data_IF_347545434776
#
_entry.id   IF_347545434776
#
_cell.length_a   1.000
_cell.length_b   1.000
_cell.length_c   1.000
_cell.angle_alpha   90.00
_cell.angle_beta   90.00
_cell.angle_gamma   90.00
#
_symmetry.space_group_name_H-M   'P 1'
#
loop_
_entity.id
_entity.type
_entity.pdbx_description
1 polymer ?
#
# COMPACT_ATOMS: atom_id res chain seq x y z
N UNK A 1 14.32 9.08 -26.73
CA UNK A 1 13.86 8.04 -25.80
C UNK A 1 14.09 8.88 -24.23
N UNK A 2 12.84 8.81 -24.21
CA UNK A 2 12.50 9.99 -22.91
C UNK A 2 12.94 9.04 -21.82
N UNK A 3 13.87 9.38 -20.77
CA UNK A 3 14.45 8.57 -19.76
C UNK A 3 13.55 9.11 -18.34
N UNK A 4 12.61 9.74 -18.18
CA UNK A 4 12.02 9.56 -17.62
C UNK A 4 10.86 8.62 -16.84
N UNK A 5 11.69 8.12 -15.63
CA UNK A 5 10.87 7.43 -14.95
C UNK A 5 9.55 7.71 -14.58
N UNK A 6 8.50 7.12 -15.00
CA UNK A 6 7.02 7.46 -14.82
C UNK A 6 6.34 5.88 -13.75
N UNK A 7 5.69 6.50 -13.11
CA UNK A 7 4.47 5.07 -12.09
C UNK A 7 3.38 4.92 -13.05
N UNK A 8 3.38 3.72 -13.46
CA UNK A 8 1.34 3.32 -13.89
C UNK A 8 0.99 2.44 -12.75
N UNK A 9 0.27 3.21 -12.24
CA UNK A 9 -0.98 2.75 -11.39
C UNK A 9 -2.21 2.64 -11.84
N UNK A 10 -2.74 2.52 -13.13
CA UNK A 10 -3.35 1.97 -13.72
C UNK A 10 -3.73 0.25 -13.49
N UNK A 11 -4.87 -0.24 -13.63
CA UNK A 11 -5.04 -2.10 -13.92
C UNK A 11 -4.39 -2.59 -12.77
N UNK A 12 -4.48 -2.03 -11.83
CA UNK A 12 -4.36 -3.07 -9.84
C UNK A 12 -5.64 -2.83 -9.91
N UNK A 13 -5.71 -4.28 -8.84
CA UNK A 13 -6.87 -4.83 -8.42
C UNK A 13 -6.54 -3.66 -6.26
N UNK A 14 -6.49 -2.01 -6.59
CA UNK A 14 -6.72 -1.50 -5.56
C UNK A 14 -8.06 -1.62 -4.49
N UNK A 15 -7.85 -2.08 -3.44
CA UNK A 15 -9.13 -2.07 -2.42
C UNK A 15 -9.26 -0.33 -1.79
N UNK A 16 -10.59 0.05 -2.05
CA UNK A 16 -10.58 1.32 -1.04
C UNK A 16 -10.31 1.33 0.55
N UNK A 17 -9.46 1.35 0.93
CA UNK A 17 -9.18 1.21 2.09
C UNK A 17 -8.17 2.60 3.20
N UNK A 18 -8.24 2.58 4.55
CA UNK A 18 -7.22 3.28 4.83
C UNK A 18 -5.88 3.49 4.92
N UNK A 19 -5.11 2.47 4.40
CA UNK A 19 -4.25 1.69 4.04
C UNK A 19 -3.72 2.09 2.45
N UNK A 20 -4.73 2.38 2.20
CA UNK A 20 -3.97 3.33 0.29
C UNK A 20 -3.90 4.65 0.35
N UNK A 21 -4.84 5.67 1.63
CA UNK A 21 -5.20 7.20 1.45
C UNK A 21 -3.91 7.88 1.16
N UNK A 22 -2.67 7.14 1.63
CA UNK A 22 -1.20 7.81 1.37
C UNK A 22 -1.26 8.31 -0.02
N UNK A 23 -1.90 7.09 -0.58
CA UNK A 23 -1.20 6.78 -2.68
C UNK A 23 -1.86 8.11 -3.11
N UNK A 24 -3.42 8.33 -2.56
CA UNK A 24 -4.15 9.40 -3.25
C UNK A 24 -3.17 10.62 -2.64
N UNK A 25 -2.50 11.26 -1.66
CA UNK A 25 -2.38 12.00 -0.65
C UNK A 25 -1.16 12.05 -1.75
N UNK A 26 -0.06 11.11 -2.02
CA UNK A 26 1.05 11.37 -2.87
C UNK A 26 0.76 12.24 -4.39
N UNK A 27 -0.62 11.61 -5.15
CA UNK A 27 -0.89 11.60 -6.34
C UNK A 27 -0.69 13.26 -6.04
N UNK A 28 -1.97 13.55 -5.29
CA UNK A 28 -2.39 14.99 -5.40
C UNK A 28 -1.23 15.87 -4.99
N UNK A 29 -0.70 15.81 -4.32
CA UNK A 29 1.02 16.75 -4.49
C UNK A 29 1.73 16.41 -5.53
N UNK A 30 2.44 14.66 -6.44
CA UNK A 30 2.82 14.31 -7.46
C UNK A 30 2.35 15.45 -8.35
N UNK A 31 0.94 15.69 -8.99
CA UNK A 31 0.09 16.22 -9.72
C UNK A 31 0.35 17.68 -9.85
N UNK A 32 0.66 18.44 -8.26
CA UNK A 32 0.86 20.13 -8.02
C UNK A 32 2.26 19.95 -8.33
N UNK A 33 2.98 19.22 -8.08
CA UNK A 33 4.83 19.83 -8.32
C UNK A 33 4.81 19.42 -9.87
N UNK A 34 4.31 18.61 -10.60
CA UNK A 34 4.25 18.03 -12.30
C UNK A 34 4.13 19.40 -12.45
N UNK A 35 3.09 20.13 -12.58
CA UNK A 35 2.27 21.62 -13.57
C UNK A 35 3.24 22.78 -12.73
N UNK A 36 4.04 22.46 -11.66
CA UNK A 36 4.71 23.62 -11.71
C UNK A 36 6.22 23.76 -11.77
N UNK A 37 6.70 22.83 -12.75
CA UNK A 37 8.21 22.77 -12.76
C UNK A 37 8.45 23.27 -13.90
N UNK A 38 7.49 23.85 -15.23
CA UNK A 38 7.80 24.53 -16.13
C UNK A 38 6.21 24.95 -16.45
N UNK A 39 6.24 26.04 -17.41
CA UNK A 39 5.02 26.80 -17.66
C UNK A 39 4.18 25.81 -18.77
N UNK A 40 4.11 24.88 -18.29
CA UNK A 40 2.83 23.91 -18.31
C UNK A 40 1.75 24.29 -19.27
N UNK A 41 1.50 24.01 -20.63
CA UNK A 41 0.46 24.25 -21.48
C UNK A 41 -1.54 24.03 -20.90
N UNK A 42 -1.78 24.42 -20.80
CA UNK A 42 -3.42 24.11 -20.24
C UNK A 42 -4.24 22.39 -20.80
N UNK A 43 -3.75 22.49 -22.34
CA UNK A 43 -3.62 20.98 -22.83
C UNK A 43 -3.13 20.15 -21.89
N UNK A 44 -1.67 20.01 -21.84
CA UNK A 44 -0.82 19.27 -21.04
C UNK A 44 -1.45 19.35 -19.03
N UNK A 45 -1.80 20.49 -18.72
CA UNK A 45 -2.76 20.40 -17.14
C UNK A 45 -3.57 19.30 -17.23
N UNK A 46 -4.52 19.40 -18.34
CA UNK A 46 -5.77 18.97 -18.95
C UNK A 46 -5.50 17.11 -18.70
N UNK A 47 -4.78 16.86 -19.73
CA UNK A 47 -3.98 15.75 -19.95
C UNK A 47 -3.58 14.38 -18.48
N UNK A 48 -2.79 15.54 -17.72
CA UNK A 48 -2.30 14.81 -16.80
C UNK A 48 -3.15 14.48 -15.56
N UNK A 49 -4.25 15.59 -15.64
CA UNK A 49 -5.59 15.38 -15.11
C UNK A 49 -6.19 14.32 -15.32
N UNK A 50 -6.79 14.37 -16.19
CA UNK A 50 -7.17 12.86 -16.66
C UNK A 50 -6.50 11.49 -16.39
N UNK A 51 -4.88 11.61 -16.80
CA UNK A 51 -4.13 10.67 -16.50
C UNK A 51 -4.04 9.80 -15.02
N UNK A 52 -4.35 10.88 -14.10
CA UNK A 52 -4.23 11.07 -12.86
C UNK A 52 -5.54 10.18 -12.01
N UNK A 53 -6.65 10.33 -12.93
CA UNK A 53 -7.38 10.12 -12.76
C UNK A 53 -8.48 8.81 -13.11
N UNK A 54 -7.14 8.04 -13.91
CA UNK A 54 -7.75 6.79 -14.47
C UNK A 54 -6.99 5.77 -13.09
N UNK A 55 -6.40 5.69 -12.48
CA UNK A 55 -5.88 4.76 -11.13
C UNK A 55 -7.39 5.13 -10.38
N UNK A 56 -7.70 4.00 -10.06
CA UNK A 56 -8.85 3.81 -8.79
C UNK A 56 -8.53 2.63 -8.37
N UNK A 57 -9.02 2.39 -6.70
CA UNK A 57 -9.68 1.48 -6.44
C UNK A 57 -11.08 1.19 -6.45
N UNK A 58 -11.42 0.03 -5.80
CA UNK A 58 -13.04 -0.64 -5.45
C UNK A 58 -12.90 -0.88 -3.98
N UNK A 59 -14.08 0.09 -3.26
CA UNK A 59 -14.53 -0.38 -2.60
C UNK A 59 -15.24 -1.96 -2.31
N UNK A 60 -14.47 -2.83 -1.64
CA UNK A 60 -15.19 -3.97 -1.30
C UNK A 60 -16.71 -3.91 -0.96
N UNK A 61 -17.29 -2.92 -0.07
CA UNK A 61 -18.36 -2.78 0.83
C UNK A 61 -19.82 -3.00 -0.10
N UNK A 62 -19.63 -1.75 -1.30
CA UNK A 62 -20.31 -0.64 -2.17
C UNK A 62 -19.76 -1.18 -3.46
N UNK A 63 -18.67 -1.81 -4.00
CA UNK A 63 -18.68 -2.37 -5.15
C UNK A 63 -17.96 -0.86 -6.38
N UNK A 64 -17.85 0.37 -5.58
CA UNK A 64 -18.04 1.62 -6.01
C UNK A 64 -16.26 1.98 -6.52
N UNK A 65 -16.58 2.31 -7.64
CA UNK A 65 -15.09 2.56 -8.50
C UNK A 65 -14.99 3.85 -7.56
N UNK A 66 -13.73 4.53 -6.95
CA UNK A 66 -12.95 5.87 -6.79
C UNK A 66 -11.47 6.10 -6.91
N UNK A 67 -11.66 7.21 -7.94
CA UNK A 67 -10.45 7.93 -8.18
C UNK A 67 -9.38 7.69 -7.18
N UNK A 68 -7.89 7.25 -7.60
CA UNK A 68 -7.19 7.51 -6.19
C UNK A 68 -6.88 8.90 -5.66
N UNK A 69 -7.20 9.43 -6.61
CA UNK A 69 -6.67 11.20 -6.81
C UNK A 69 -7.85 11.84 -5.88
N UNK A 70 -8.77 11.37 -5.33
CA UNK A 70 -10.22 11.92 -4.93
C UNK A 70 -10.46 10.48 -3.94
N UNK A 71 -9.37 9.85 -3.17
CA UNK A 71 -9.58 9.33 -2.01
C UNK A 71 -8.70 10.01 -0.95
N UNK A 72 -9.94 10.58 0.26
CA UNK A 72 -9.24 11.16 1.12
C UNK A 72 -9.52 10.55 2.26
N UNK A 73 -8.99 10.79 3.82
CA UNK A 73 -9.25 9.75 4.97
C UNK A 73 -10.82 9.60 5.37
N UNK A 74 -11.56 11.05 5.30
CA UNK A 74 -12.75 11.10 5.75
C UNK A 74 -13.87 10.87 4.96
N UNK A 75 -13.31 10.12 3.43
CA UNK A 75 -14.47 9.55 3.20
C UNK A 75 -14.58 8.24 3.12
N UNK A 76 -13.52 7.37 3.82
CA UNK A 76 -13.42 5.98 4.13
C UNK A 76 -13.36 5.79 5.98
N UNK A 77 -13.55 7.40 6.56
CA UNK A 77 -13.93 6.73 7.78
C UNK A 77 -12.35 6.90 8.83
N UNK A 78 -11.15 7.06 8.38
CA UNK A 78 -10.05 6.61 8.62
C UNK A 78 -10.14 7.12 10.17
N UNK A 79 -9.54 6.10 11.09
CA UNK A 79 -9.14 6.41 12.18
C UNK A 79 -7.42 6.57 12.02
N UNK A 80 -6.74 7.15 13.29
CA UNK A 80 -5.57 7.12 12.99
C UNK A 80 -5.30 6.24 14.67
N UNK A 81 -5.64 4.88 14.18
CA UNK A 81 -5.12 3.59 15.18
C UNK A 81 -3.55 3.68 15.80
N UNK A 82 -2.96 3.70 16.95
CA UNK A 82 -1.81 3.33 17.10
C UNK A 82 -1.12 2.22 16.25
N UNK A 83 -1.72 1.23 15.69
CA UNK A 83 -1.85 0.63 15.10
C UNK A 83 -1.24 0.30 13.59
N UNK A 84 -1.50 1.29 12.76
CA UNK A 84 -1.67 1.73 11.49
C UNK A 84 -0.53 1.78 10.57
N UNK A 85 0.87 1.05 11.31
CA UNK A 85 1.86 1.39 10.81
C UNK A 85 2.07 -0.47 10.61
N UNK A 86 1.87 -0.30 9.28
CA UNK A 86 2.68 -1.23 8.53
C UNK A 86 2.00 -2.60 8.55
N UNK A 87 1.11 -3.11 7.83
CA UNK A 87 0.33 -4.39 6.62
C UNK A 87 1.50 -5.54 7.02
N UNK A 88 2.56 -5.98 8.01
CA UNK A 88 2.98 -7.27 7.68
C UNK A 88 2.32 -8.81 8.79
N UNK A 89 1.37 -9.05 8.64
CA UNK A 89 0.23 -9.78 8.63
C UNK A 89 1.09 -11.44 7.95
N UNK A 90 1.68 -11.18 6.68
CA UNK A 90 2.66 -12.43 6.35
C UNK A 90 3.98 -12.78 6.78
N UNK A 91 4.51 -12.27 7.58
CA UNK A 91 5.76 -12.32 7.88
C UNK A 91 5.84 -12.78 9.52
N UNK A 92 4.58 -12.94 10.82
CA UNK A 92 4.90 -13.27 11.87
C UNK A 92 4.45 -15.16 12.11
N UNK A 93 3.82 -15.29 10.92
CA UNK A 93 3.68 -17.23 10.94
C UNK A 93 4.91 -17.57 10.86
N UNK A 94 5.94 -17.58 10.45
CA UNK A 94 7.37 -18.31 10.23
C UNK A 94 7.96 -17.91 11.83
N UNK A 95 8.04 -17.47 12.66
CA UNK A 95 8.80 -16.99 13.47
C UNK A 95 8.02 -17.40 14.84
N UNK A 96 7.16 -18.06 14.87
CA UNK A 96 6.35 -18.82 15.91
C UNK A 96 6.66 -20.02 15.18
N UNK A 97 6.60 -21.08 14.45
CA UNK A 97 6.89 -22.28 13.86
C UNK A 97 8.44 -22.78 14.06
N UNK A 98 9.09 -22.01 13.72
CA UNK A 98 10.53 -21.94 13.64
C UNK A 98 11.02 -22.23 15.19
N UNK A 99 10.57 -21.16 16.16
CA UNK A 99 10.87 -21.43 17.70
C UNK A 99 10.62 -22.16 18.40
N UNK A 100 9.28 -23.08 18.34
CA UNK A 100 9.02 -24.33 18.36
C UNK A 100 9.64 -25.42 18.22
N UNK A 101 9.97 -25.53 16.97
CA UNK A 101 10.86 -26.93 16.31
C UNK A 101 12.15 -26.33 17.14
N UNK A 102 12.81 -26.17 17.59
CA UNK A 102 14.50 -25.25 18.43
C UNK A 102 14.19 -26.03 19.44
N UNK A 103 13.02 -25.65 20.23
CA UNK A 103 13.22 -25.82 21.54
C UNK A 103 12.93 -27.39 21.78
N UNK A 104 11.46 -27.91 20.63
CA UNK A 104 11.52 -29.31 21.06
C UNK A 104 12.71 -30.35 20.93
N UNK A 105 13.17 -30.29 19.79
CA UNK A 105 14.60 -30.80 19.38
C UNK A 105 15.66 -30.74 20.69
N UNK A 106 15.64 -29.50 20.97
CA UNK A 106 16.81 -29.36 22.33
C UNK A 106 16.33 -30.23 23.64
N UNK A 107 14.82 -30.01 23.96
CA UNK A 107 14.21 -30.66 24.89
C UNK A 107 14.40 -32.46 24.92
N UNK A 108 14.15 -32.91 23.39
CA UNK A 108 14.43 -34.03 23.28
C UNK A 108 15.46 -34.80 23.52
N UNK A 109 16.68 -33.94 22.89
CA UNK A 109 18.11 -34.37 23.02
C UNK A 109 18.57 -34.43 24.46
N UNK A 110 18.00 -33.26 24.62
CA UNK A 110 18.90 -33.07 26.48
C UNK A 110 18.15 -34.50 27.48
N UNK A 111 16.47 -34.72 27.03
CA UNK A 111 16.08 -35.67 27.84
C UNK A 111 16.36 -37.29 27.12
N UNK A 112 16.97 -37.65 25.96
CA UNK A 112 17.78 -38.77 25.61
C UNK A 112 19.01 -39.13 26.27
N UNK A 113 20.07 -37.79 26.45
CA UNK A 113 21.25 -37.73 27.30
C UNK A 113 21.05 -37.98 28.76
N UNK A 114 19.96 -37.63 29.72
CA UNK A 114 19.49 -38.40 30.66
C UNK A 114 19.53 -39.68 31.00
N UNK A 115 18.73 -40.38 30.24
CA UNK A 115 18.49 -41.79 29.88
C UNK A 115 19.55 -42.79 29.81
N UNK A 116 20.56 -42.28 28.41
CA UNK A 116 21.64 -43.29 28.69
C UNK A 116 23.04 -42.94 29.35
#
# INVERSE_FOLDING_TARGET
MDNGGGLVLEKNPWACDCGLVWLGHWLRRWLREALQIHTVSLETAQQLQEMVRRATCLDPRTNQRTPLIELYPHRLSCHASALSRGGSSAWRSHFLVETLSTVLVVLLSRFWWAVS
#
